data_IF_174658279646
#
_entry.id   IF_174658279646
#
_cell.length_a   1.000
_cell.length_b   1.000
_cell.length_c   1.000
_cell.angle_alpha   90.00
_cell.angle_beta   90.00
_cell.angle_gamma   90.00
#
_symmetry.space_group_name_H-M   'P 1'
#
loop_
_entity.id
_entity.type
_entity.pdbx_description
1 polymer ?
#
# COMPACT_ATOMS: atom_id res chain seq x y z
N UNK A 1 -0.22 -8.95 -2.71
CA UNK A 1 -0.87 -7.65 -1.92
C UNK A 1 0.06 -6.35 -2.63
N UNK A 2 1.25 -6.62 -3.70
CA UNK A 2 1.87 -5.41 -4.29
C UNK A 2 0.83 -4.49 -5.53
N UNK A 3 0.10 -5.14 -5.76
CA UNK A 3 -0.59 -4.63 -7.26
C UNK A 3 -1.13 -3.26 -7.35
N UNK A 4 -1.26 -2.67 -6.23
CA UNK A 4 -1.80 -1.22 -6.45
C UNK A 4 -0.22 0.06 -5.72
N UNK A 5 1.18 -0.52 -5.76
CA UNK A 5 1.98 0.06 -5.05
C UNK A 5 3.36 0.38 -5.52
N UNK A 6 3.88 -0.44 -6.89
CA UNK A 6 4.80 0.19 -7.28
C UNK A 6 5.33 1.51 -8.33
N UNK A 7 4.26 2.62 -7.94
CA UNK A 7 4.56 3.52 -9.15
C UNK A 7 4.31 5.17 -8.76
N UNK A 8 4.13 5.04 -7.31
CA UNK A 8 3.63 6.51 -7.14
C UNK A 8 4.75 7.70 -6.79
N UNK A 9 5.92 6.91 -6.56
CA UNK A 9 7.26 7.89 -6.79
C UNK A 9 7.47 8.58 -8.37
N UNK A 10 7.31 7.63 -8.84
CA UNK A 10 7.23 7.50 -10.54
C UNK A 10 6.23 8.96 -10.89
N UNK A 11 5.72 8.82 -10.75
CA UNK A 11 4.42 9.88 -11.12
C UNK A 11 4.52 11.21 -10.96
N UNK A 12 4.85 11.34 -9.74
CA UNK A 12 5.03 12.35 -9.32
C UNK A 12 5.92 13.63 -10.11
N UNK A 13 7.05 12.40 -10.11
CA UNK A 13 8.27 13.29 -10.53
C UNK A 13 8.12 13.35 -12.33
N UNK A 14 7.23 12.23 -12.91
CA UNK A 14 7.02 12.20 -14.19
C UNK A 14 5.83 13.63 -14.12
N UNK A 15 5.36 13.95 -13.86
CA UNK A 15 4.37 15.12 -14.00
C UNK A 15 4.69 16.27 -13.66
N UNK A 16 5.97 16.64 -12.87
CA UNK A 16 7.03 17.68 -13.00
C UNK A 16 7.55 17.64 -14.15
N UNK A 17 7.71 17.02 -14.78
CA UNK A 17 8.96 16.90 -16.09
C UNK A 17 8.04 17.55 -17.10
N UNK A 18 7.02 16.55 -17.07
CA UNK A 18 6.27 17.16 -18.87
C UNK A 18 4.42 17.14 -18.53
N UNK A 19 4.21 17.28 -17.25
CA UNK A 19 2.54 17.91 -17.05
C UNK A 19 1.74 16.44 -17.06
N UNK A 20 0.77 16.99 -17.54
CA UNK A 20 -0.45 16.22 -17.87
C UNK A 20 -0.01 15.05 -18.78
N UNK A 21 0.40 15.31 -19.15
CA UNK A 21 0.66 14.35 -21.13
C UNK A 21 1.42 13.43 -20.99
N UNK A 22 2.96 14.02 -20.19
CA UNK A 22 3.82 12.79 -19.57
C UNK A 22 3.06 11.77 -18.74
N UNK A 23 2.45 12.35 -17.52
CA UNK A 23 1.52 11.48 -16.49
C UNK A 23 0.80 10.25 -17.35
N UNK A 24 -0.29 11.03 -18.32
CA UNK A 24 -1.30 10.16 -18.93
C UNK A 24 -0.08 9.06 -19.19
N UNK A 25 0.91 9.71 -20.73
CA UNK A 25 1.71 8.54 -21.18
C UNK A 25 2.30 7.42 -20.08
N UNK A 26 2.62 7.60 -19.03
CA UNK A 26 3.18 7.07 -17.96
C UNK A 26 2.44 6.03 -17.35
N UNK A 27 1.27 6.75 -17.65
CA UNK A 27 0.05 5.59 -16.77
C UNK A 27 -0.19 4.50 -17.23
N UNK A 28 -0.35 4.91 -18.88
CA UNK A 28 -0.76 4.17 -20.13
C UNK A 28 -0.05 2.76 -20.20
N UNK A 29 1.58 3.41 -19.83
CA UNK A 29 3.02 2.30 -20.04
C UNK A 29 3.33 1.57 -19.03
N UNK A 30 2.88 2.10 -17.60
CA UNK A 30 2.71 0.95 -17.05
C UNK A 30 1.42 -0.07 -16.69
N UNK A 31 0.15 0.51 -17.25
CA UNK A 31 -1.01 -0.67 -17.67
C UNK A 31 -0.69 -1.50 -18.24
N UNK A 32 0.03 -0.73 -19.59
CA UNK A 32 0.86 -2.17 -20.46
C UNK A 32 1.26 -3.10 -20.29
N UNK A 33 2.33 -2.99 -18.78
CA UNK A 33 3.76 -3.70 -18.28
C UNK A 33 3.33 -4.45 -16.88
N UNK A 34 2.08 -3.93 -16.77
CA UNK A 34 1.65 -4.76 -15.46
C UNK A 34 1.71 -6.20 -15.09
N UNK A 35 1.02 -7.08 -16.15
CA UNK A 35 1.25 -8.22 -16.40
C UNK A 35 2.80 -8.89 -15.74
N UNK A 36 3.84 -8.42 -16.63
CA UNK A 36 5.21 -9.02 -16.75
C UNK A 36 5.56 -8.50 -15.62
N UNK A 37 5.62 -7.45 -15.35
CA UNK A 37 6.49 -6.68 -13.87
C UNK A 37 6.03 -6.54 -12.62
N UNK A 38 5.15 -6.51 -12.27
CA UNK A 38 3.54 -6.62 -10.60
C UNK A 38 3.29 -7.72 -10.25
N UNK A 39 2.22 -8.52 -11.82
CA UNK A 39 1.48 -9.61 -12.04
C UNK A 39 2.26 -10.66 -11.79
N UNK A 40 3.30 -11.07 -12.49
CA UNK A 40 4.27 -12.51 -12.77
C UNK A 40 4.70 -12.70 -11.47
N UNK A 41 5.35 -11.67 -11.09
CA UNK A 41 5.86 -11.63 -9.12
C UNK A 41 4.87 -12.46 -8.25
N UNK A 42 3.95 -11.63 -8.05
CA UNK A 42 3.09 -11.91 -6.74
C UNK A 42 2.29 -13.28 -7.32
N UNK A 43 2.01 -13.30 -8.93
CA UNK A 43 1.18 -14.80 -8.83
C UNK A 43 2.42 -16.07 -8.78
N UNK A 44 3.60 -15.60 -8.94
CA UNK A 44 4.59 -16.80 -8.80
C UNK A 44 4.40 -17.19 -7.01
N UNK A 45 4.81 -16.27 -6.24
CA UNK A 45 4.86 -16.26 -4.97
C UNK A 45 3.67 -16.72 -4.19
N UNK A 46 2.35 -16.42 -4.61
CA UNK A 46 0.96 -16.62 -4.34
C UNK A 46 0.82 -18.19 -4.41
N UNK A 47 1.37 -18.53 -5.73
CA UNK A 47 0.57 -19.84 -6.50
C UNK A 47 1.47 -21.03 -5.16
N UNK A 48 2.77 -20.47 -5.37
CA UNK A 48 3.68 -21.94 -4.29
C UNK A 48 3.24 -21.73 -3.10
N UNK A 49 2.06 -20.98 -2.72
CA UNK A 49 1.20 -21.22 -1.25
C UNK A 49 0.29 -22.21 -1.21
N UNK A 50 -0.30 -22.57 -2.79
CA UNK A 50 -1.53 -22.88 -3.17
C UNK A 50 -2.46 -22.35 -3.28
N UNK A 51 -2.18 -20.84 -3.11
CA UNK A 51 -3.71 -19.68 -2.91
C UNK A 51 -3.39 -19.07 -4.42
N UNK A 52 -4.79 -18.01 -4.73
CA UNK A 52 -5.05 -17.39 -5.62
C UNK A 52 -5.20 -16.05 -5.41
N UNK A 53 -4.97 -14.95 -5.89
CA UNK A 53 -5.14 -13.83 -5.58
C UNK A 53 -6.20 -13.13 -6.81
N UNK A 54 -7.15 -12.55 -5.95
CA UNK A 54 -8.33 -11.38 -6.80
C UNK A 54 -7.99 -10.18 -6.63
N UNK A 55 -8.03 -9.53 -8.09
CA UNK A 55 -7.71 -7.95 -8.11
C UNK A 55 -8.79 -7.67 -8.54
N UNK A 56 -9.68 -7.14 -7.57
CA UNK A 56 -11.06 -6.06 -7.82
C UNK A 56 -10.60 -4.77 -8.59
N UNK A 57 -9.68 -4.71 -8.60
CA UNK A 57 -9.42 -3.03 -9.13
C UNK A 57 -8.70 -3.14 -10.60
N UNK A 58 -8.16 -4.57 -11.37
CA UNK A 58 -8.21 -4.73 -12.56
C UNK A 58 -9.17 -5.52 -13.09
N UNK A 59 -10.51 -6.03 -12.86
CA UNK A 59 -11.72 -6.04 -13.07
C UNK A 59 -11.65 -5.23 -14.61
N UNK A 60 -12.25 -5.71 -15.51
CA UNK A 60 -12.50 -5.48 -16.81
C UNK A 60 -13.20 -3.88 -17.31
N UNK A 61 -14.46 -4.40 -16.21
CA UNK A 61 -15.65 -2.90 -16.43
C UNK A 61 -14.78 -2.06 -15.38
N UNK A 62 -14.21 -1.99 -14.58
CA UNK A 62 -13.49 -1.07 -13.52
C UNK A 62 -12.53 -0.38 -14.40
N UNK A 63 -11.85 -1.05 -15.16
CA UNK A 63 -10.51 -0.69 -15.68
C UNK A 63 -11.17 0.50 -16.79
N UNK A 64 -12.30 0.02 -17.64
CA UNK A 64 -13.19 0.17 -18.65
C UNK A 64 -13.66 1.77 -18.08
N UNK A 65 -14.42 1.77 -17.34
CA UNK A 65 -15.19 2.82 -16.48
C UNK A 65 -13.91 4.16 -16.34
N UNK A 66 -12.83 3.32 -15.62
CA UNK A 66 -11.91 4.43 -15.05
C UNK A 66 -10.98 5.17 -16.33
N UNK A 67 -10.77 4.24 -17.20
CA UNK A 67 -10.15 5.14 -19.00
C UNK A 67 -11.15 5.96 -19.17
N UNK A 68 -12.72 6.02 -18.96
CA UNK A 68 -13.25 7.13 -19.97
C UNK A 68 -13.04 8.47 -19.02
N UNK A 69 -12.93 8.49 -17.92
CA UNK A 69 -12.72 9.61 -16.86
C UNK A 69 -11.44 10.32 -17.44
N UNK A 70 -11.65 11.76 -16.88
CA UNK A 70 -10.21 12.25 -16.98
C UNK A 70 -9.64 11.98 -16.29
N UNK A 71 -8.08 12.89 -16.59
CA UNK A 71 -7.29 12.21 -15.37
C UNK A 71 -7.11 13.74 -14.13
N UNK A 72 -8.03 14.19 -14.13
CA UNK A 72 -7.82 15.34 -13.30
C UNK A 72 -8.83 15.10 -12.04
N UNK A 73 -9.85 14.46 -12.34
CA UNK A 73 -10.83 13.30 -11.48
C UNK A 73 -9.95 12.48 -10.69
N UNK A 74 -9.11 11.62 -11.31
CA UNK A 74 -8.15 10.68 -10.71
C UNK A 74 -7.53 11.38 -9.71
N UNK A 75 -6.75 12.05 -10.03
CA UNK A 75 -5.52 12.72 -9.54
C UNK A 75 -5.70 14.40 -9.69
N UNK A 76 -5.37 14.85 -8.82
CA UNK A 76 -4.48 16.08 -9.04
C UNK A 76 -3.11 16.22 -8.17
N UNK A 77 -1.98 16.22 -9.16
CA UNK A 77 -0.45 16.23 -8.45
C UNK A 77 0.01 17.66 -8.29
N UNK A 78 -0.67 18.33 -8.82
CA UNK A 78 -0.58 20.33 -8.11
C UNK A 78 -0.60 20.32 -6.63
N UNK A 79 -1.35 19.45 -5.89
CA UNK A 79 -1.58 19.25 -4.64
C UNK A 79 -0.73 18.99 -3.55
N UNK A 80 -0.63 18.50 -2.35
CA UNK A 80 0.20 18.02 -1.62
C UNK A 80 0.28 16.67 -1.49
N UNK A 81 1.82 15.87 -1.65
CA UNK A 81 1.70 14.67 -1.45
C UNK A 81 0.60 13.68 -0.16
N UNK A 82 0.24 13.18 -0.72
CA UNK A 82 -1.24 11.88 0.13
C UNK A 82 -2.77 12.94 -0.15
N UNK A 83 -2.50 14.04 -0.57
CA UNK A 83 -3.75 14.53 -1.12
C UNK A 83 -4.40 14.44 -2.38
N UNK A 84 -3.74 14.95 -3.47
CA UNK A 84 -4.02 14.43 -4.47
C UNK A 84 -4.25 13.18 -5.66
N UNK A 85 -3.38 12.26 -4.74
CA UNK A 85 -3.62 10.95 -5.38
C UNK A 85 -4.87 10.74 -5.28
N UNK A 86 -5.41 9.59 -5.79
CA UNK A 86 -5.95 8.26 -5.96
C UNK A 86 -7.61 9.15 -5.48
N UNK A 87 -7.73 10.32 -5.93
CA UNK A 87 -8.98 10.91 -5.51
C UNK A 87 -10.32 10.22 -5.07
N UNK A 88 -10.65 9.32 -6.39
CA UNK A 88 -11.39 8.56 -6.52
C UNK A 88 -11.77 7.38 -5.00
N UNK A 89 -10.52 7.22 -5.01
CA UNK A 89 -10.81 6.09 -3.73
C UNK A 89 -11.03 6.45 -2.48
N UNK A 90 -10.06 7.76 -2.66
CA UNK A 90 -10.04 8.47 -0.99
C UNK A 90 -11.50 9.06 -0.88
N UNK A 91 -12.66 9.40 -2.38
CA UNK A 91 -13.60 10.27 -1.52
C UNK A 91 -14.88 8.38 -1.35
N UNK A 92 -14.72 7.55 -1.53
CA UNK A 92 -15.21 6.15 -1.64
C UNK A 92 -15.44 5.48 -0.16
N UNK A 93 -13.38 5.85 0.12
CA UNK A 93 -13.15 5.33 1.40
C UNK A 93 -14.04 6.32 2.61
N UNK A 94 -14.49 7.42 2.51
CA UNK A 94 -14.63 8.75 3.34
C UNK A 94 -16.61 8.11 3.28
N UNK A 95 -17.32 7.99 1.92
CA UNK A 95 -18.20 7.89 2.27
C UNK A 95 -18.60 6.46 2.40
N UNK A 96 -17.63 5.40 3.13
CA UNK A 96 -17.59 4.28 4.09
C UNK A 96 -17.31 4.29 5.48
N UNK A 97 -17.17 5.31 5.73
CA UNK A 97 -16.26 6.07 6.68
C UNK A 97 -15.22 5.99 7.24
N UNK A 98 -14.57 5.15 6.47
CA UNK A 98 -12.69 5.27 6.25
C UNK A 98 -12.14 6.42 6.08
N UNK A 99 -12.35 7.73 7.42
CA UNK A 99 -12.31 8.70 7.08
C UNK A 99 -10.43 8.77 7.49
N UNK A 100 -9.66 8.15 8.37
CA UNK A 100 -8.38 7.68 8.92
C UNK A 100 -7.49 7.20 7.49
N UNK A 101 -7.50 6.30 7.30
CA UNK A 101 -7.75 5.39 5.82
C UNK A 101 -7.10 6.18 4.77
N UNK A 102 -8.49 6.99 4.42
CA UNK A 102 -8.82 8.05 3.48
C UNK A 102 -8.10 9.06 3.26
N UNK A 103 -7.36 9.60 4.66
CA UNK A 103 -6.46 10.56 5.17
C UNK A 103 -5.02 10.23 4.52
N UNK A 104 -4.72 9.13 4.46
CA UNK A 104 -3.50 8.53 4.55
C UNK A 104 -2.49 8.91 3.44
N UNK A 105 -1.12 9.18 3.15
CA UNK A 105 -0.33 9.19 2.35
C UNK A 105 0.31 7.62 1.91
N UNK A 106 -0.22 7.31 0.43
CA UNK A 106 0.33 5.77 0.33
C UNK A 106 1.99 5.83 0.60
N UNK A 107 2.09 4.51 1.12
CA UNK A 107 3.45 3.57 1.51
C UNK A 107 3.42 2.81 0.91
N UNK A 108 4.19 1.94 0.51
CA UNK A 108 4.39 0.72 0.19
C UNK A 108 4.78 0.02 1.11
N UNK A 109 3.95 -1.36 1.30
CA UNK A 109 3.68 -2.13 2.89
C UNK A 109 5.31 -2.53 3.64
N UNK A 110 6.39 -2.38 2.60
CA UNK A 110 8.00 -2.80 3.00
C UNK A 110 8.26 -0.96 3.70
N UNK A 111 8.22 -0.64 3.10
CA UNK A 111 8.14 0.85 3.79
C UNK A 111 7.43 1.22 4.95
N UNK A 112 5.87 0.88 5.44
CA UNK A 112 5.20 1.54 5.92
C UNK A 112 5.17 0.37 6.65
N UNK A 113 5.61 -0.59 7.42
CA UNK A 113 5.77 -2.08 7.98
C UNK A 113 7.55 -1.71 8.34
N UNK A 114 8.33 -0.77 8.29
CA UNK A 114 9.74 -0.68 8.59
C UNK A 114 10.35 -2.07 8.21
N UNK A 115 9.97 -2.68 7.81
CA UNK A 115 10.72 -4.72 7.53
C UNK A 115 12.38 -4.71 6.84
N UNK A 116 12.15 -3.08 6.02
CA UNK A 116 13.05 -2.63 5.04
C UNK A 116 14.39 -2.35 5.98
N UNK A 117 13.86 -1.46 7.15
CA UNK A 117 15.22 -1.10 8.30
C UNK A 117 15.42 -1.99 9.71
N UNK A 118 14.55 -3.08 9.41
CA UNK A 118 14.99 -4.61 10.41
C UNK A 118 16.08 -5.45 9.55
N UNK A 119 15.95 -5.52 8.69
CA UNK A 119 17.11 -6.64 7.69
C UNK A 119 18.61 -6.10 8.08
N UNK A 120 18.85 -4.97 8.62
CA UNK A 120 20.25 -4.30 9.01
C UNK A 120 20.15 -4.39 10.58
N UNK A 121 18.92 -4.50 10.93
CA UNK A 121 19.07 -4.73 12.63
C UNK A 121 18.51 -5.18 13.58
N UNK A 122 18.50 -6.44 13.78
CA UNK A 122 18.06 -7.38 14.78
C UNK A 122 16.61 -7.59 14.84
N UNK A 123 15.98 -8.84 14.58
CA UNK A 123 14.40 -9.28 14.64
C UNK A 123 13.58 -8.58 15.22
N UNK A 124 12.60 -8.02 13.96
CA UNK A 124 11.44 -6.99 14.41
C UNK A 124 10.82 -7.61 15.84
N UNK A 125 10.26 -7.80 17.00
CA UNK A 125 9.33 -7.67 17.45
C UNK A 125 8.21 -6.53 17.65
N UNK A 126 7.15 -7.23 16.90
CA UNK A 126 5.71 -6.66 15.72
C UNK A 126 4.94 -6.02 17.37
N UNK A 127 4.13 -5.78 17.43
CA UNK A 127 2.97 -5.32 18.79
C UNK A 127 2.16 -6.38 19.16
N UNK A 128 1.99 -7.64 18.65
CA UNK A 128 2.19 -8.99 19.22
C UNK A 128 2.82 -9.46 19.80
N UNK A 129 4.17 -9.39 19.73
CA UNK A 129 5.23 -9.70 20.59
C UNK A 129 5.32 -8.98 21.65
N UNK A 130 4.44 -8.09 21.87
CA UNK A 130 4.58 -7.17 23.22
C UNK A 130 3.77 -7.73 24.31
N UNK A 131 2.81 -8.86 23.53
CA UNK A 131 1.79 -9.11 24.65
C UNK A 131 2.20 -10.32 25.78
N UNK A 132 3.31 -11.28 24.48
CA UNK A 132 4.05 -12.08 25.89
C UNK A 132 4.94 -11.61 26.89
N UNK A 133 5.81 -10.20 26.58
CA UNK A 133 6.44 -9.57 27.50
C UNK A 133 5.54 -9.17 29.01
N UNK A 134 4.24 -8.92 28.60
CA UNK A 134 3.21 -8.21 29.60
C UNK A 134 2.98 -9.13 30.78
N UNK A 135 2.71 -10.88 30.21
CA UNK A 135 2.54 -11.87 31.28
C UNK A 135 3.55 -12.73 31.53
N UNK A 136 4.66 -12.59 31.09
CA UNK A 136 6.10 -13.07 31.35
C UNK A 136 6.52 -12.12 32.91
N UNK A 137 6.27 -10.78 32.78
CA UNK A 137 6.74 -9.99 34.00
C UNK A 137 5.70 -10.02 34.59
N UNK A 138 4.56 -10.72 34.37
CA UNK A 138 3.40 -10.67 35.78
C UNK A 138 3.72 -12.12 36.48
N UNK A 139 4.09 -13.06 35.74
CA UNK A 139 4.54 -14.20 36.49
C UNK A 139 5.78 -13.97 37.50
N UNK A 140 6.50 -13.63 36.79
CA UNK A 140 8.04 -13.14 37.69
C UNK A 140 7.23 -12.28 39.13
N UNK A 141 6.65 -11.70 39.04
CA UNK A 141 6.46 -10.64 40.17
C UNK A 141 5.46 -11.72 41.01
N UNK A 142 5.14 -12.50 40.90
CA UNK A 142 4.00 -13.16 41.78
C UNK A 142 5.49 -14.36 42.26
N UNK A 143 6.07 -14.83 42.13
CA UNK A 143 7.35 -15.34 42.82
C UNK A 143 8.04 -14.66 43.91
N UNK A 144 8.12 -13.46 43.84
CA UNK A 144 8.99 -12.62 44.39
C UNK A 144 8.26 -12.20 46.01
N UNK A 145 7.05 -12.40 45.87
CA UNK A 145 5.86 -11.91 46.49
C UNK A 145 5.69 -13.23 47.63
N UNK A 146 6.39 -14.63 47.64
CA UNK A 146 5.75 -16.14 48.24
C UNK A 146 7.01 -16.17 49.24
N UNK A 147 7.97 -15.25 49.31
CA UNK A 147 8.93 -15.41 50.45
C UNK A 147 9.12 -14.48 51.34
N UNK A 148 8.72 -14.73 51.97
CA UNK A 148 8.40 -14.21 53.15
C UNK A 148 7.49 -14.57 54.36
#
# INVERSE_FOLDING_TARGET
MQIIVAFFLSLYSVFRRGGLTALESELHLEMSRISERNLGRDDRIISDHGREARFPYLDENVISYLKRLPLSVKADLTLPRGVGEKLLLRQVAKQFGLIQAASLPKRAMQFGSRIASAEGSVRLKGSADRVAGHIANRISRKNQKTVD
#
